data_IF_740974328292
#
_entry.id   IF_740974328292
#
_cell.length_a   1.000
_cell.length_b   1.000
_cell.length_c   1.000
_cell.angle_alpha   90.00
_cell.angle_beta   90.00
_cell.angle_gamma   90.00
#
_symmetry.space_group_name_H-M   'P 1'
#
loop_
_entity.id
_entity.type
_entity.pdbx_description
1 polymer ?
#
# COMPACT_ATOMS: atom_id res chain seq x y z
N UNK A 1 -4.28 9.34 19.21
CA UNK A 1 -3.54 8.90 18.21
C UNK A 1 -4.52 7.48 17.89
N UNK A 2 -5.10 7.65 17.07
CA UNK A 2 -5.90 6.59 16.32
C UNK A 2 -5.63 6.48 14.78
N UNK A 3 -5.14 5.07 14.83
CA UNK A 3 -4.68 4.15 13.58
C UNK A 3 -5.53 3.44 12.88
N UNK A 4 -5.34 3.93 11.27
CA UNK A 4 -6.59 2.99 10.59
C UNK A 4 -5.72 1.82 10.13
N UNK A 5 -5.67 1.00 10.78
CA UNK A 5 -4.59 -0.46 9.95
C UNK A 5 -5.48 -1.06 8.67
N UNK A 6 -6.54 -0.82 7.65
CA UNK A 6 -7.56 -0.97 6.87
C UNK A 6 -7.52 -0.57 5.80
N UNK A 7 -6.31 0.59 4.95
CA UNK A 7 -6.72 1.82 4.43
C UNK A 7 -6.53 0.76 2.63
N UNK A 8 -7.21 1.20 1.53
CA UNK A 8 -6.55 1.00 0.50
C UNK A 8 -6.21 2.32 -0.37
N UNK A 9 -4.99 1.88 -0.94
CA UNK A 9 -4.57 2.92 -1.66
C UNK A 9 -4.08 2.43 -3.42
N UNK A 10 -4.96 3.16 -4.23
CA UNK A 10 -4.51 2.55 -5.20
C UNK A 10 -5.21 3.62 -6.24
N UNK A 11 -4.59 3.45 -7.60
CA UNK A 11 -5.42 4.22 -8.48
C UNK A 11 -5.90 3.33 -9.59
N UNK A 12 -6.92 2.48 -9.44
CA UNK A 12 -7.74 1.62 -10.76
C UNK A 12 -8.74 2.44 -11.09
N UNK A 13 -8.30 3.54 -12.27
CA UNK A 13 -9.02 4.02 -13.01
C UNK A 13 -10.45 3.10 -13.72
N UNK A 14 -10.29 2.17 -14.58
CA UNK A 14 -11.06 1.40 -14.97
C UNK A 14 -12.02 0.84 -14.18
N UNK A 15 -12.20 0.52 -12.78
CA UNK A 15 -12.77 -0.08 -11.98
C UNK A 15 -13.76 1.07 -11.02
N UNK A 16 -13.15 2.51 -11.34
CA UNK A 16 -13.74 3.77 -10.49
C UNK A 16 -13.21 3.85 -9.10
N UNK A 17 -11.84 3.16 -8.76
CA UNK A 17 -11.55 3.13 -7.59
C UNK A 17 -10.30 3.96 -7.55
N UNK A 18 -10.35 5.42 -7.48
CA UNK A 18 -9.18 6.43 -6.85
C UNK A 18 -9.13 6.76 -5.83
N UNK A 19 -8.24 6.22 -5.20
CA UNK A 19 -7.94 5.74 -3.94
C UNK A 19 -6.17 6.58 -3.44
N UNK A 20 -6.07 7.65 -4.16
CA UNK A 20 -4.78 8.48 -4.28
C UNK A 20 -3.89 8.86 -2.73
N UNK A 21 -2.70 8.58 -2.53
CA UNK A 21 -2.43 9.18 -1.31
C UNK A 21 -3.11 10.05 -0.43
N UNK A 22 -2.95 11.18 -1.30
CA UNK A 22 -4.00 12.32 -1.42
C UNK A 22 -5.28 12.58 -0.72
N UNK A 23 -5.46 11.66 -1.27
CA UNK A 23 -7.06 11.61 -0.91
C UNK A 23 -7.34 10.87 0.52
N UNK A 24 -6.58 9.92 0.65
CA UNK A 24 -6.51 8.99 1.99
C UNK A 24 -6.16 10.14 2.80
N UNK A 25 -4.92 10.70 2.40
CA UNK A 25 -4.41 12.02 4.18
C UNK A 25 -5.63 12.87 4.29
N UNK A 26 -6.62 13.49 3.18
CA UNK A 26 -7.62 14.50 3.01
C UNK A 26 -8.59 13.62 3.99
N UNK A 27 -8.69 12.72 3.76
CA UNK A 27 -9.87 11.69 4.35
C UNK A 27 -9.53 11.68 5.99
N UNK A 28 -8.54 11.32 6.04
CA UNK A 28 -7.67 11.58 7.49
C UNK A 28 -7.80 12.39 8.15
N UNK A 29 -7.31 13.69 7.53
CA UNK A 29 -7.47 14.79 8.10
C UNK A 29 -8.64 15.39 8.66
N UNK A 30 -10.42 14.73 7.85
CA UNK A 30 -10.92 15.08 8.05
C UNK A 30 -11.86 14.58 9.07
N UNK A 31 -11.69 13.21 9.14
CA UNK A 31 -11.95 12.49 10.46
C UNK A 31 -11.67 11.94 11.57
N UNK A 32 -9.81 12.76 11.69
CA UNK A 32 -9.23 12.80 12.67
C UNK A 32 -8.14 11.54 12.84
N UNK A 33 -7.96 10.83 12.13
CA UNK A 33 -7.00 9.82 11.55
C UNK A 33 -5.49 10.22 11.33
N UNK A 34 -4.80 9.83 12.65
CA UNK A 34 -3.52 9.85 13.00
C UNK A 34 -2.16 9.52 12.10
N UNK A 35 -2.80 8.43 11.62
CA UNK A 35 -1.81 7.14 10.85
C UNK A 35 -3.04 6.14 9.97
N UNK A 36 -2.46 5.90 8.69
CA UNK A 36 -2.97 4.44 7.65
C UNK A 36 -1.89 3.73 7.57
N UNK A 37 -2.26 2.40 7.56
CA UNK A 37 -1.45 1.37 6.86
C UNK A 37 -2.24 0.96 5.58
N UNK A 38 -1.51 1.59 4.41
CA UNK A 38 -2.08 1.40 3.17
C UNK A 38 -1.82 0.51 2.58
N UNK A 39 -1.88 -0.18 1.64
CA UNK A 39 -2.24 -1.19 0.61
C UNK A 39 -3.18 -1.21 -0.69
N UNK A 40 -2.40 -1.81 -1.90
CA UNK A 40 -3.36 -1.88 -2.92
C UNK A 40 -4.53 -2.83 -3.08
N UNK A 41 -5.00 -2.12 -3.79
CA UNK A 41 -6.72 -3.57 -4.44
C UNK A 41 -6.07 -4.83 -4.70
N UNK A 42 -4.82 -4.36 -5.76
CA UNK A 42 -3.78 -5.60 -6.51
C UNK A 42 -3.01 -6.07 -6.23
N UNK A 43 -3.04 -7.87 -6.26
CA UNK A 43 -1.92 -8.40 -5.58
C UNK A 43 -0.52 -8.35 -6.30
N UNK A 44 0.33 -8.16 -5.48
CA UNK A 44 1.94 -8.05 -6.05
C UNK A 44 2.35 -9.77 -6.48
N UNK A 45 3.32 -9.85 -6.85
CA UNK A 45 4.01 -9.56 -8.12
C UNK A 45 2.92 -8.59 -8.88
N UNK A 46 2.82 -7.78 -9.46
CA UNK A 46 1.95 -7.36 -10.76
C UNK A 46 3.34 -7.47 -11.57
N UNK A 47 2.76 -7.49 -12.79
CA UNK A 47 3.57 -7.48 -14.88
C UNK A 47 4.56 -6.36 -14.61
N UNK A 48 3.93 -5.38 -14.50
CA UNK A 48 5.38 -3.75 -14.12
C UNK A 48 5.42 -3.73 -13.07
N UNK A 49 5.10 -4.57 -12.19
CA UNK A 49 5.31 -3.40 -10.75
C UNK A 49 4.84 -2.48 -9.86
N UNK A 50 4.05 -2.18 -11.05
CA UNK A 50 3.31 -0.34 -10.66
C UNK A 50 2.69 -0.52 -9.44
N UNK A 51 2.18 -1.49 -8.65
CA UNK A 51 1.33 -1.64 -7.14
C UNK A 51 2.33 -1.55 -6.35
N UNK A 52 3.46 -1.87 -6.44
CA UNK A 52 4.84 -1.87 -5.24
C UNK A 52 5.12 -0.12 -5.12
N UNK A 53 5.53 0.62 -6.52
CA UNK A 53 5.93 1.33 -6.64
C UNK A 53 4.79 2.43 -6.46
N UNK A 54 3.69 2.51 -6.41
CA UNK A 54 2.38 3.44 -6.35
C UNK A 54 2.29 3.38 -4.48
N UNK A 55 1.84 2.49 -3.81
CA UNK A 55 2.66 2.34 -2.46
C UNK A 55 3.54 2.69 -1.67
N UNK A 56 4.99 2.38 -2.58
CA UNK A 56 6.31 3.06 -1.77
C UNK A 56 6.18 4.78 -2.20
N UNK A 57 5.60 5.02 -3.42
CA UNK A 57 5.70 7.04 -3.72
C UNK A 57 4.54 7.52 -2.52
N UNK A 58 3.71 6.94 -2.36
CA UNK A 58 2.84 7.14 -0.92
C UNK A 58 3.19 7.36 0.03
N UNK A 59 3.75 6.18 0.62
CA UNK A 59 4.77 6.40 1.81
C UNK A 59 5.66 7.42 1.83
N UNK A 60 6.75 7.64 1.07
CA UNK A 60 8.00 8.39 0.58
C UNK A 60 6.87 10.04 0.93
N UNK A 61 5.95 10.14 0.46
CA UNK A 61 5.34 11.66 0.08
C UNK A 61 4.73 12.23 1.59
N UNK A 62 3.83 11.02 2.31
CA UNK A 62 3.78 11.17 3.47
C UNK A 62 4.30 10.27 4.80
N UNK A 63 5.33 9.96 4.95
CA UNK A 63 6.30 9.31 5.85
C UNK A 63 5.45 9.09 7.47
N UNK A 64 5.31 10.05 7.86
CA UNK A 64 4.98 10.30 8.89
C UNK A 64 3.13 9.77 9.29
N UNK A 65 2.32 9.35 8.10
CA UNK A 65 0.92 9.67 8.02
C UNK A 65 0.65 8.22 7.55
N UNK A 66 1.62 7.50 6.29
CA UNK A 66 1.00 6.38 5.22
C UNK A 66 2.05 5.36 5.86
N UNK A 67 1.70 3.84 6.26
CA UNK A 67 2.49 2.92 6.48
C UNK A 67 2.56 2.18 5.37
N UNK A 68 3.20 1.60 4.30
CA UNK A 68 3.05 1.17 3.98
C UNK A 68 2.99 -0.53 3.80
N UNK A 69 1.73 -1.72 4.03
CA UNK A 69 1.96 -2.61 3.61
C UNK A 69 1.92 -3.77 1.84
N UNK A 70 2.82 -4.39 1.79
CA UNK A 70 2.47 -5.09 0.55
C UNK A 70 1.81 -5.65 0.53
N UNK A 71 0.93 -5.91 -0.60
CA UNK A 71 -0.27 -7.25 -0.69
C UNK A 71 0.05 -8.33 -1.39
N UNK A 72 -0.12 -9.40 -1.07
CA UNK A 72 0.38 -10.36 -2.37
C UNK A 72 -0.42 -11.48 -2.26
N UNK A 73 -0.43 -12.67 -2.68
CA UNK A 73 -0.91 -13.83 -3.12
C UNK A 73 0.28 -14.72 -3.08
N UNK A 74 -0.18 -15.64 -1.94
CA UNK A 74 1.14 -17.14 -1.89
C UNK A 74 0.78 -17.86 -2.89
N UNK A 75 -0.12 -17.93 -3.47
CA UNK A 75 -0.32 -19.05 -4.69
C UNK A 75 0.77 -18.13 -6.08
N UNK A 76 1.38 -17.42 -6.00
CA UNK A 76 2.41 -17.35 -6.97
C UNK A 76 4.07 -17.51 -6.00
N UNK A 77 4.09 -18.14 -5.04
CA UNK A 77 5.19 -18.97 -4.87
C UNK A 77 6.41 -18.23 -4.84
N UNK A 78 7.73 -18.32 -5.50
CA UNK A 78 8.77 -17.80 -5.27
C UNK A 78 8.90 -16.22 -6.12
N UNK A 79 7.69 -15.97 -6.53
CA UNK A 79 8.02 -14.44 -7.26
C UNK A 79 7.04 -13.81 -5.85
N UNK A 80 5.74 -14.35 -4.97
CA UNK A 80 5.64 -13.47 -3.47
C UNK A 80 6.71 -13.39 -2.91
N UNK A 81 7.97 -14.53 -2.84
CA UNK A 81 8.74 -14.09 -1.85
C UNK A 81 9.93 -13.06 -2.45
N UNK A 82 9.94 -13.21 -3.07
CA UNK A 82 10.79 -12.23 -3.86
C UNK A 82 10.35 -10.43 -3.59
N UNK A 83 9.07 -10.97 -4.31
CA UNK A 83 8.44 -9.23 -3.81
C UNK A 83 8.74 -8.73 -2.08
N UNK A 84 8.12 -9.48 -1.32
CA UNK A 84 8.41 -9.50 0.09
C UNK A 84 9.65 -9.08 0.78
N UNK A 85 10.79 -9.23 -0.19
CA UNK A 85 12.16 -9.21 0.40
C UNK A 85 12.64 -8.02 -0.06
N UNK A 86 12.14 -7.57 -1.61
CA UNK A 86 12.28 -6.32 -1.91
C UNK A 86 11.24 -5.05 -0.94
N UNK A 87 10.60 -5.44 -1.55
CA UNK A 87 9.53 -4.15 -0.06
C UNK A 87 9.71 -4.19 1.11
N UNK A 88 10.01 -5.09 1.75
CA UNK A 88 10.91 -5.26 4.02
C UNK A 88 12.55 -4.80 3.39
N UNK A 89 13.34 -5.43 2.65
CA UNK A 89 14.75 -5.18 2.92
C UNK A 89 15.11 -3.64 1.98
N UNK A 90 14.76 -3.73 0.98
CA UNK A 90 15.46 -2.49 0.35
C UNK A 90 14.19 -1.49 0.08
N UNK A 91 13.31 -1.56 0.87
CA UNK A 91 11.90 -0.34 0.54
C UNK A 91 11.19 -0.12 2.11
N UNK A 92 10.62 0.43 2.84
CA UNK A 92 10.34 1.09 3.65
C UNK A 92 8.90 0.66 4.15
N UNK A 93 8.75 -0.52 3.59
CA UNK A 93 7.35 -1.45 4.06
C UNK A 93 7.66 -2.32 5.49
N UNK A 94 6.43 -2.27 6.00
CA UNK A 94 6.49 -2.17 7.52
C UNK A 94 5.77 -3.72 7.75
N UNK A 95 5.06 -4.10 6.65
CA UNK A 95 4.15 -5.58 6.75
C UNK A 95 3.76 -6.30 5.37
N UNK A 96 2.94 -7.10 5.43
CA UNK A 96 2.16 -8.04 4.44
C UNK A 96 0.73 -8.04 4.58
N UNK A 97 0.21 -7.73 3.32
CA UNK A 97 -1.56 -8.29 3.46
C UNK A 97 -1.59 -9.22 2.47
N UNK A 98 -2.30 -10.47 3.40
CA UNK A 98 -2.63 -11.59 2.44
C UNK A 98 -3.51 -11.50 1.52
N UNK A 99 -3.99 -12.47 0.78
CA UNK A 99 -5.19 -12.32 0.14
C UNK A 99 -5.94 -13.93 0.83
#
# INVERSE_FOLDING_TARGET
MIIDAHAHCDNTEWLGYIDSPDRIVSLMDLYGIDMAVISSYNDAPDLEGRVVDYIDQGAKKYPDRLIPFIRVNPAHGEGTLEVIKDAILNRSFKGIKLR
#
